data_IF_601105789709
#
_entry.id   IF_601105789709
#
_cell.length_a   1.000
_cell.length_b   1.000
_cell.length_c   1.000
_cell.angle_alpha   90.00
_cell.angle_beta   90.00
_cell.angle_gamma   90.00
#
_symmetry.space_group_name_H-M   'P 1'
#
loop_
_entity.id
_entity.type
_entity.pdbx_description
1 polymer ?
#
# COMPACT_ATOMS: atom_id res chain seq x y z
N UNK A 1 -5.08 -12.95 -1.19
CA UNK A 1 -4.84 -12.95 -0.03
C UNK A 1 -5.82 -11.86 0.29
N UNK A 2 -6.65 -12.21 1.48
CA UNK A 2 -7.85 -11.02 1.89
C UNK A 2 -7.18 -10.20 2.95
N UNK A 3 -6.58 -10.73 4.04
CA UNK A 3 -5.89 -9.83 5.48
C UNK A 3 -4.72 -9.12 5.27
N UNK A 4 -4.27 -9.43 4.21
CA UNK A 4 -2.59 -8.35 4.21
C UNK A 4 -1.70 -9.32 5.27
N UNK A 5 -1.86 -10.48 5.13
CA UNK A 5 -1.42 -11.18 6.12
C UNK A 5 0.21 -11.29 5.98
N UNK A 6 1.40 -10.92 7.12
CA UNK A 6 2.55 -10.10 6.59
C UNK A 6 4.03 -10.65 7.61
N UNK A 7 3.34 -11.52 8.64
CA UNK A 7 4.18 -11.78 9.67
C UNK A 7 3.89 -13.44 10.02
N UNK A 8 4.49 -14.33 10.70
CA UNK A 8 4.34 -15.64 10.80
C UNK A 8 3.12 -15.98 11.50
N UNK A 9 3.08 -15.02 12.74
CA UNK A 9 1.82 -15.55 14.06
C UNK A 9 0.24 -15.19 13.20
N UNK A 10 0.65 -15.02 11.88
CA UNK A 10 -0.83 -14.40 10.62
C UNK A 10 -1.12 -15.98 10.76
N UNK A 11 -0.31 -16.63 10.09
CA UNK A 11 -0.43 -18.09 9.80
C UNK A 11 -0.88 -18.94 10.57
N UNK A 12 0.05 -18.66 11.79
CA UNK A 12 0.06 -20.06 12.57
C UNK A 12 -1.40 -20.55 12.90
N UNK A 13 -1.54 -22.07 13.10
CA UNK A 13 -2.65 -22.55 13.70
C UNK A 13 -3.85 -22.67 12.86
N UNK A 14 -3.57 -21.70 11.51
CA UNK A 14 -4.38 -21.62 10.53
C UNK A 14 -4.66 -22.49 9.12
N UNK A 15 -5.59 -23.09 8.10
CA UNK A 15 -5.69 -23.86 7.41
C UNK A 15 -5.50 -22.63 6.12
N UNK A 16 -4.57 -22.74 5.18
CA UNK A 16 -4.77 -21.79 3.69
C UNK A 16 -5.63 -22.03 2.95
N UNK A 17 -6.56 -22.73 3.05
CA UNK A 17 -7.72 -23.06 2.47
C UNK A 17 -9.34 -22.52 3.13
N UNK A 18 -9.38 -22.48 4.57
CA UNK A 18 -10.23 -22.22 5.25
C UNK A 18 -10.77 -20.57 5.12
N UNK A 19 -11.74 -20.23 5.36
CA UNK A 19 -12.54 -18.98 5.52
C UNK A 19 -12.37 -18.83 6.99
N UNK A 20 -11.07 -17.71 7.16
CA UNK A 20 -11.21 -17.66 8.37
C UNK A 20 -11.71 -15.47 8.23
N UNK A 21 -12.41 -15.68 9.77
CA UNK A 21 -12.13 -13.93 10.16
C UNK A 21 -10.64 -13.33 9.84
N UNK A 22 -11.00 -12.21 9.90
CA UNK A 22 -9.80 -11.29 10.18
C UNK A 22 -9.28 -11.16 11.60
N UNK A 23 -8.26 -11.80 11.77
CA UNK A 23 -7.26 -11.89 12.92
C UNK A 23 -6.22 -10.97 12.75
N UNK A 24 -5.56 -10.46 11.90
CA UNK A 24 -4.82 -9.79 11.72
C UNK A 24 -3.95 -8.92 12.78
N UNK A 25 -2.66 -9.09 13.39
CA UNK A 25 -2.13 -8.25 14.25
C UNK A 25 -1.87 -6.68 13.39
N UNK A 26 -2.47 -5.53 13.87
CA UNK A 26 -1.55 -4.24 13.60
C UNK A 26 -0.11 -4.21 12.69
N UNK A 27 0.01 -4.01 11.63
CA UNK A 27 2.07 -3.90 11.32
C UNK A 27 2.34 -2.57 10.72
N UNK A 28 2.79 -2.01 11.61
CA UNK A 28 2.83 -0.45 11.19
C UNK A 28 4.15 -0.51 10.14
N UNK A 29 3.59 1.06 8.98
CA UNK A 29 5.45 0.96 8.61
C UNK A 29 6.64 1.13 9.09
N UNK A 30 7.66 0.18 8.88
CA UNK A 30 8.90 -0.18 9.47
C UNK A 30 9.36 1.91 9.29
N UNK A 31 10.03 2.02 10.64
CA UNK A 31 11.11 2.63 11.61
C UNK A 31 12.03 2.93 10.59
N UNK A 32 12.61 3.65 9.85
CA UNK A 32 13.93 3.90 9.00
C UNK A 32 14.21 3.26 8.22
N UNK A 33 13.00 3.76 7.47
CA UNK A 33 12.44 3.10 6.28
C UNK A 33 12.06 4.39 5.53
N UNK A 34 12.26 4.88 4.36
CA UNK A 34 10.92 5.51 3.44
C UNK A 34 10.38 5.25 3.22
N UNK A 35 9.07 4.97 3.10
CA UNK A 35 8.09 3.97 2.53
C UNK A 35 6.60 5.26 2.17
N UNK A 36 7.00 4.75 0.87
CA UNK A 36 6.07 5.51 -0.39
C UNK A 36 5.10 4.76 -0.70
N UNK A 37 3.28 5.56 -0.95
CA UNK A 37 2.83 4.90 -2.00
C UNK A 37 2.20 5.28 -3.50
N UNK A 38 2.16 4.68 -4.49
CA UNK A 38 1.66 5.08 -5.57
C UNK A 38 -0.05 4.25 -5.71
N UNK A 39 -0.85 5.19 -6.15
CA UNK A 39 -2.66 4.42 -6.23
C UNK A 39 -2.62 5.03 -7.69
N UNK A 40 -3.39 4.26 -8.00
CA UNK A 40 -4.25 4.48 -9.73
C UNK A 40 -6.14 4.58 -9.36
N UNK A 41 -6.14 6.09 -9.80
CA UNK A 41 -7.59 6.68 -10.00
C UNK A 41 -8.72 5.53 -10.39
N UNK A 42 -8.43 5.44 -11.20
CA UNK A 42 -9.37 3.91 -11.97
C UNK A 42 -8.67 2.48 -11.86
N UNK A 43 -8.04 2.06 -10.90
CA UNK A 43 -7.67 0.80 -10.44
C UNK A 43 -8.74 0.26 -10.90
N UNK A 44 -10.13 -0.15 -10.36
CA UNK A 44 -10.95 -1.24 -10.22
C UNK A 44 -11.22 -2.51 -9.86
N UNK A 45 -9.63 -2.85 -9.03
CA UNK A 45 -9.59 -3.90 -8.53
C UNK A 45 -9.14 -3.04 -7.02
N UNK A 46 -8.51 -2.37 -6.78
CA UNK A 46 -8.08 -1.99 -5.79
C UNK A 46 -8.70 -0.60 -4.93
N UNK A 47 -9.71 -0.15 -4.16
CA UNK A 47 -10.52 0.89 -3.77
C UNK A 47 -8.97 2.26 -3.25
N UNK A 48 -9.18 3.38 -3.68
CA UNK A 48 -8.27 4.42 -3.70
C UNK A 48 -7.58 4.59 -2.58
N UNK A 49 -8.84 4.48 -1.35
CA UNK A 49 -8.02 4.80 0.04
C UNK A 49 -7.24 3.41 0.79
N UNK A 50 -7.44 2.19 0.33
CA UNK A 50 -6.78 1.30 0.37
C UNK A 50 -5.58 1.25 -0.13
N UNK A 51 -5.33 1.77 -1.04
CA UNK A 51 -3.64 2.05 -1.83
C UNK A 51 -2.94 2.87 -1.45
N UNK A 52 -4.14 3.77 -0.78
CA UNK A 52 -3.14 5.05 0.48
C UNK A 52 -2.52 5.02 1.49
N UNK A 53 -3.28 3.49 1.54
CA UNK A 53 -2.74 3.04 3.38
C UNK A 53 -4.15 3.40 4.24
N UNK A 54 -5.18 3.88 3.76
CA UNK A 54 -6.40 4.47 4.85
C UNK A 54 -7.13 2.83 5.00
N UNK A 55 -7.56 3.02 6.57
CA UNK A 55 -8.37 2.57 6.35
C UNK A 55 -9.33 2.75 7.91
N UNK A 56 -10.60 2.50 7.71
CA UNK A 56 -11.55 3.04 8.78
C UNK A 56 -11.05 2.36 10.50
N UNK A 57 -10.28 1.69 10.50
CA UNK A 57 -10.13 1.23 11.81
C UNK A 57 -8.37 1.59 11.84
N UNK A 58 -8.73 2.96 12.63
CA UNK A 58 -6.99 3.25 12.94
C UNK A 58 -5.91 2.46 13.09
N UNK A 59 -5.64 1.97 13.86
CA UNK A 59 -4.93 1.02 14.26
C UNK A 59 -4.19 -0.07 13.05
N UNK A 60 -5.00 -0.28 11.85
CA UNK A 60 -4.41 -0.87 10.44
C UNK A 60 -4.35 0.46 9.57
N UNK A 61 -3.99 1.87 9.67
CA UNK A 61 -3.97 2.89 8.58
C UNK A 61 -2.44 2.75 8.56
N UNK A 62 -1.57 2.99 7.17
CA UNK A 62 -0.50 3.37 7.15
C UNK A 62 -0.08 4.60 6.96
N UNK A 63 0.58 5.35 7.92
CA UNK A 63 0.67 6.48 8.24
C UNK A 63 2.06 6.83 7.17
N UNK A 64 1.74 6.99 5.65
CA UNK A 64 2.10 8.07 4.03
C UNK A 64 1.73 9.29 5.22
N UNK A 65 3.17 9.93 4.85
CA UNK A 65 3.06 11.42 4.64
C UNK A 65 2.47 11.64 3.51
N UNK A 66 1.75 13.06 3.66
CA UNK A 66 1.45 13.63 2.05
C UNK A 66 2.33 13.70 0.93
N UNK A 67 3.61 13.95 1.26
CA UNK A 67 4.59 14.10 0.23
C UNK A 67 5.35 12.95 -0.22
N UNK A 68 4.68 11.78 0.60
CA UNK A 68 5.21 10.19 -0.14
C UNK A 68 4.12 9.77 -1.08
N UNK A 69 3.04 10.12 -0.74
CA UNK A 69 1.44 9.81 -1.63
C UNK A 69 1.24 10.48 -3.05
N UNK A 70 0.96 9.41 -3.81
CA UNK A 70 0.65 9.76 -5.43
C UNK A 70 -0.01 9.11 -5.90
N UNK A 71 -0.86 9.75 -6.76
CA UNK A 71 -2.15 9.42 -7.69
C UNK A 71 -1.97 9.69 -9.03
N UNK A 72 -2.22 8.85 -9.73
CA UNK A 72 -2.29 8.53 -10.76
C UNK A 72 -3.29 8.42 -11.44
N UNK A 73 -3.84 9.54 -12.04
CA UNK A 73 -4.97 10.60 -12.74
C UNK A 73 -5.13 9.40 -13.68
N UNK A 74 -6.53 9.27 -13.89
CA UNK A 74 -7.29 8.64 -15.32
C UNK A 74 -6.22 7.10 -15.36
N UNK A 75 -5.40 6.63 -14.53
CA UNK A 75 -4.68 5.31 -14.85
C UNK A 75 -5.52 4.14 -14.37
N UNK A 76 -5.36 2.92 -14.83
CA UNK A 76 -6.07 1.98 -14.52
C UNK A 76 -4.86 1.15 -13.70
N UNK A 77 -5.13 0.05 -13.09
CA UNK A 77 -4.30 -0.86 -12.04
C UNK A 77 -3.17 -1.39 -12.52
N UNK A 78 -3.32 -2.27 -13.78
CA UNK A 78 -2.03 -2.24 -14.76
C UNK A 78 -1.58 -1.25 -15.39
N UNK A 79 -1.89 -0.41 -16.00
CA UNK A 79 -1.30 1.03 -16.52
C UNK A 79 -0.10 1.79 -15.50
N UNK A 80 -0.52 1.50 -14.48
CA UNK A 80 0.64 2.29 -13.28
C UNK A 80 2.30 1.58 -13.80
N UNK A 81 2.12 0.68 -13.71
CA UNK A 81 3.50 -0.26 -14.28
C UNK A 81 4.18 0.68 -15.61
N UNK A 82 3.23 1.38 -16.36
CA UNK A 82 3.73 1.67 -17.86
C UNK A 82 3.35 3.57 -18.38
N UNK A 83 2.48 4.24 -17.35
CA UNK A 83 2.61 5.49 -17.15
C UNK A 83 3.93 6.55 -16.80
N UNK A 84 4.39 7.16 -17.58
CA UNK A 84 5.33 8.22 -17.25
C UNK A 84 5.58 8.41 -16.14
N UNK A 85 4.43 9.37 -16.10
CA UNK A 85 4.56 10.06 -14.66
C UNK A 85 4.09 9.57 -13.61
N UNK A 86 4.29 8.17 -13.17
CA UNK A 86 4.25 7.26 -11.85
C UNK A 86 6.21 6.98 -11.98
N UNK A 87 6.68 6.71 -13.20
CA UNK A 87 8.06 6.84 -13.12
C UNK A 87 8.85 7.88 -13.04
N UNK A 88 8.20 9.06 -13.35
CA UNK A 88 8.70 10.67 -13.40
C UNK A 88 8.37 10.79 -11.72
N UNK A 89 7.81 10.16 -10.65
CA UNK A 89 7.80 10.42 -9.69
C UNK A 89 7.75 9.74 -8.55
N UNK A 90 8.35 8.39 -9.39
CA UNK A 90 9.71 7.43 -8.45
C UNK A 90 11.11 8.05 -8.20
N UNK A 91 11.54 8.79 -9.69
CA UNK A 91 12.76 9.45 -9.88
C UNK A 91 12.64 10.31 -8.66
N UNK A 92 11.64 11.43 -8.51
CA UNK A 92 11.75 12.34 -8.17
C UNK A 92 11.93 12.09 -6.30
N UNK A 93 11.54 11.12 -5.70
CA UNK A 93 11.22 10.70 -4.34
C UNK A 93 12.56 10.21 -4.51
N UNK A 94 13.46 9.20 -5.04
CA UNK A 94 14.82 8.81 -5.27
C UNK A 94 15.52 9.68 -5.19
N UNK A 95 15.55 10.76 -5.87
CA UNK A 95 16.29 11.83 -6.49
C UNK A 95 16.34 12.85 -4.66
N UNK A 96 15.23 12.84 -4.33
CA UNK A 96 15.55 13.79 -3.06
C UNK A 96 15.68 12.86 -1.58
N UNK A 97 15.65 11.41 -1.69
CA UNK A 97 15.85 10.82 -0.53
C UNK A 97 17.40 10.68 -0.42
N UNK A 98 18.34 11.34 -1.48
CA UNK A 98 19.72 11.47 -1.43
C UNK A 98 20.26 12.70 -0.62
N UNK A 99 19.78 13.51 0.11
CA UNK A 99 20.16 14.56 0.69
C UNK A 99 19.56 14.56 2.14
#
# INVERSE_FOLDING_TARGET
MRFGNVIDEHWQGRNRFELGTDARTPVPLPTGVDCYTIAAEHDGLVPLASAMGEHPNPALRLDFPPSRRFVAEGVGHIQVLRESEVWEQIERWLLASDT
#
